data_IF_682839025929
#
_entry.id   IF_682839025929
#
_cell.length_a   1.000
_cell.length_b   1.000
_cell.length_c   1.000
_cell.angle_alpha   90.00
_cell.angle_beta   90.00
_cell.angle_gamma   90.00
#
_symmetry.space_group_name_H-M   'P 1'
#
loop_
_entity.id
_entity.type
_entity.pdbx_description
1 polymer ?
#
# COMPACT_ATOMS: atom_id res chain seq x y z
N UNK A 1 -5.77 73.08 14.78
CA UNK A 1 -6.09 71.53 14.48
C UNK A 1 -5.20 70.50 14.09
N UNK A 2 -5.01 69.45 14.91
CA UNK A 2 -4.10 68.64 14.25
C UNK A 2 -4.88 67.78 13.03
N UNK A 3 -3.69 67.59 12.08
CA UNK A 3 -4.09 66.82 11.07
C UNK A 3 -4.24 65.03 10.97
N UNK A 4 -5.53 64.46 11.25
CA UNK A 4 -5.89 63.10 11.20
C UNK A 4 -4.64 62.47 10.15
N UNK A 5 -3.56 61.63 10.81
CA UNK A 5 -3.29 60.68 9.52
C UNK A 5 -3.93 60.07 8.80
N UNK A 6 -3.98 59.53 7.48
CA UNK A 6 -4.80 58.67 6.84
C UNK A 6 -4.44 57.38 7.29
N UNK A 7 -5.21 56.41 8.22
CA UNK A 7 -5.06 55.01 8.15
C UNK A 7 -4.45 54.10 6.31
N UNK A 8 -3.91 53.36 6.37
CA UNK A 8 -3.36 52.75 5.23
C UNK A 8 -4.46 52.05 4.86
N UNK A 9 -4.80 51.40 3.72
CA UNK A 9 -5.99 50.57 3.77
C UNK A 9 -4.79 49.05 3.83
N UNK A 10 -5.27 48.43 4.79
CA UNK A 10 -5.13 46.64 4.59
C UNK A 10 -5.66 46.36 3.44
N UNK A 11 -4.70 46.27 2.44
CA UNK A 11 -5.11 45.02 1.09
C UNK A 11 -5.39 43.96 1.74
N UNK A 12 -6.37 43.00 1.64
CA UNK A 12 -7.00 41.52 1.39
C UNK A 12 -5.43 41.04 1.08
N UNK A 13 -5.17 39.79 2.14
CA UNK A 13 -4.05 38.96 1.27
C UNK A 13 -5.08 38.66 0.18
N UNK A 14 -4.14 38.18 -0.83
CA UNK A 14 -4.50 37.54 -1.78
C UNK A 14 -5.30 36.25 -1.76
N UNK A 15 -6.05 35.75 -1.39
CA UNK A 15 -6.26 34.43 -1.06
C UNK A 15 -5.50 33.22 -1.67
N UNK A 16 -4.62 32.86 -1.02
CA UNK A 16 -3.56 31.57 -1.68
C UNK A 16 -4.47 30.75 -2.36
N UNK A 17 -4.58 30.67 -3.82
CA UNK A 17 -5.27 30.11 -4.67
C UNK A 17 -4.45 28.35 -3.80
N UNK A 18 -5.11 27.99 -3.60
CA UNK A 18 -5.18 26.39 -3.24
C UNK A 18 -4.78 25.48 -4.51
N UNK A 19 -3.81 25.10 -4.45
CA UNK A 19 -3.24 24.65 -5.98
C UNK A 19 -4.15 23.68 -6.55
N UNK A 20 -4.82 23.97 -7.50
CA UNK A 20 -5.90 23.46 -8.33
C UNK A 20 -5.17 21.96 -8.32
N UNK A 21 -5.86 20.69 -7.52
CA UNK A 21 -5.09 19.51 -7.93
C UNK A 21 -5.18 18.64 -9.68
N UNK A 22 -4.44 18.40 -10.51
CA UNK A 22 -4.62 17.96 -11.14
C UNK A 22 -5.89 16.34 -11.11
N UNK A 23 -6.59 16.23 -12.19
CA UNK A 23 -7.78 15.34 -11.93
C UNK A 23 -6.89 13.73 -12.04
N UNK A 24 -7.18 13.53 -11.18
CA UNK A 24 -6.28 11.84 -11.40
C UNK A 24 -6.64 11.26 -12.49
N UNK A 25 -5.77 10.69 -13.25
CA UNK A 25 -5.95 10.94 -15.06
C UNK A 25 -6.85 8.70 -14.68
N UNK A 26 -6.35 8.21 -13.86
CA UNK A 26 -7.20 7.04 -13.27
C UNK A 26 -8.24 7.52 -11.96
N UNK A 27 -9.21 6.13 -12.57
CA UNK A 27 -10.74 6.08 -11.87
C UNK A 27 -10.34 5.13 -10.42
N UNK A 28 -9.38 4.79 -10.40
CA UNK A 28 -9.49 3.03 -9.40
C UNK A 28 -9.41 4.08 -7.90
N UNK A 29 -10.20 3.62 -7.09
CA UNK A 29 -10.15 4.18 -5.37
C UNK A 29 -9.34 2.92 -4.60
N UNK A 30 -8.53 3.60 -3.40
CA UNK A 30 -8.18 2.77 -2.23
C UNK A 30 -9.22 2.73 -1.32
N UNK A 31 -10.22 1.45 -1.22
CA UNK A 31 -10.91 1.03 0.09
C UNK A 31 -9.94 0.72 1.14
N UNK A 32 -9.68 1.03 2.58
CA UNK A 32 -8.94 0.49 3.69
C UNK A 32 -10.09 -0.10 5.11
N UNK A 33 -10.91 -0.65 3.90
CA UNK A 33 -12.15 -0.84 5.09
C UNK A 33 -11.52 -2.91 6.01
N UNK A 34 -10.39 -3.03 5.61
CA UNK A 34 -9.90 -3.96 5.69
C UNK A 34 -8.85 -3.85 6.77
N UNK A 35 -8.84 -3.15 8.62
CA UNK A 35 -8.11 -2.99 9.17
C UNK A 35 -7.20 -3.61 9.31
N UNK A 36 -6.64 -4.75 9.10
CA UNK A 36 -5.89 -5.48 9.51
C UNK A 36 -4.54 -5.84 8.17
N UNK A 37 -5.04 -4.85 7.38
CA UNK A 37 -3.86 -5.20 5.95
C UNK A 37 -2.47 -4.72 6.39
N UNK A 38 -2.36 -3.60 7.75
CA UNK A 38 -0.73 -3.85 8.41
C UNK A 38 0.11 -5.01 9.27
N UNK A 39 -1.32 -5.83 9.47
CA UNK A 39 -0.46 -7.05 10.37
C UNK A 39 0.21 -7.97 9.69
N UNK A 40 1.33 -8.13 10.62
CA UNK A 40 2.63 -8.73 10.13
C UNK A 40 1.81 -10.06 9.88
N UNK A 41 2.24 -11.53 9.44
CA UNK A 41 1.55 -12.93 8.98
C UNK A 41 2.90 -13.63 8.87
N UNK A 42 3.05 -15.27 9.81
CA UNK A 42 4.36 -15.81 9.64
C UNK A 42 3.48 -17.09 9.44
N UNK A 43 4.15 -18.19 8.34
CA UNK A 43 3.99 -19.39 8.10
C UNK A 43 4.95 -20.10 7.24
N UNK A 44 6.33 -20.71 8.20
CA UNK A 44 6.74 -21.80 7.04
C UNK A 44 7.57 -20.33 7.18
N UNK A 45 8.30 -20.27 5.92
CA UNK A 45 9.55 -19.38 5.54
C UNK A 45 8.99 -18.40 5.45
N UNK A 46 7.64 -18.05 4.72
CA UNK A 46 7.07 -17.19 4.58
C UNK A 46 6.82 -16.16 5.74
N UNK A 47 7.36 -14.59 6.02
CA UNK A 47 6.73 -13.93 6.81
C UNK A 47 6.56 -12.27 6.11
N UNK A 48 5.68 -11.47 6.99
CA UNK A 48 5.59 -10.86 6.89
C UNK A 48 5.71 -9.64 8.01
N UNK A 49 6.35 -10.23 8.73
CA UNK A 49 7.43 -9.40 10.60
C UNK A 49 8.07 -8.87 9.62
N UNK A 50 8.97 -7.37 10.09
CA UNK A 50 9.41 -6.31 9.74
C UNK A 50 11.01 -6.76 10.85
N UNK A 51 11.83 -6.16 10.82
CA UNK A 51 13.14 -6.10 11.65
C UNK A 51 13.00 -5.25 12.89
N UNK A 52 12.22 -3.98 12.33
CA UNK A 52 11.86 -2.91 13.15
C UNK A 52 11.20 -1.72 13.33
N UNK A 53 10.46 -0.80 13.87
CA UNK A 53 9.78 0.64 12.95
C UNK A 53 10.07 1.03 12.72
N UNK A 54 11.79 1.44 12.26
CA UNK A 54 12.48 2.14 11.05
C UNK A 54 12.41 1.64 9.46
N UNK A 55 12.46 0.08 9.62
CA UNK A 55 11.66 -0.63 8.77
C UNK A 55 10.61 -0.42 7.52
N UNK A 56 9.86 -0.85 8.57
CA UNK A 56 8.31 -0.27 9.14
C UNK A 56 7.88 0.76 8.05
N UNK A 57 8.66 2.26 8.95
CA UNK A 57 8.40 3.41 8.58
C UNK A 57 8.55 3.90 6.89
N UNK A 58 10.59 3.02 6.47
CA UNK A 58 10.37 2.92 5.32
C UNK A 58 9.46 2.91 4.15
N UNK A 59 8.94 1.39 4.40
CA UNK A 59 8.21 0.50 3.62
C UNK A 59 6.82 1.07 3.38
N UNK A 60 6.31 1.52 4.53
CA UNK A 60 5.21 2.48 4.64
C UNK A 60 4.89 3.71 4.10
N UNK A 61 6.01 4.67 3.88
CA UNK A 61 5.91 5.90 3.34
C UNK A 61 5.94 5.63 1.91
N UNK A 62 6.94 4.73 1.39
CA UNK A 62 7.21 4.42 0.03
C UNK A 62 5.67 4.25 -0.37
N UNK A 63 4.46 3.00 0.19
CA UNK A 63 3.46 3.22 -0.33
C UNK A 63 2.31 3.87 -0.28
N UNK A 64 2.56 4.91 0.78
CA UNK A 64 2.00 6.07 0.82
C UNK A 64 1.81 7.24 -0.31
N UNK A 65 3.15 7.59 -0.09
CA UNK A 65 3.82 8.78 -0.98
C UNK A 65 4.21 8.52 -2.19
N UNK A 66 4.78 6.99 -2.85
CA UNK A 66 4.87 6.61 -4.30
C UNK A 66 3.74 5.54 -4.78
N UNK A 67 3.81 4.69 -4.37
CA UNK A 67 3.28 3.24 -4.77
C UNK A 67 1.49 3.99 -4.54
N UNK A 68 0.68 3.95 -4.14
CA UNK A 68 -0.62 4.33 -4.14
C UNK A 68 -0.96 5.33 -4.87
N UNK A 69 -0.40 6.29 -4.84
CA UNK A 69 -0.03 7.75 -5.97
C UNK A 69 0.32 7.36 -7.15
N UNK A 70 1.11 6.42 -7.14
CA UNK A 70 1.00 5.78 -8.72
C UNK A 70 0.27 4.97 -9.16
N UNK A 71 -0.62 4.76 -8.78
CA UNK A 71 -1.40 3.60 -9.02
C UNK A 71 -2.48 4.46 -9.21
N UNK A 72 -3.66 5.64 -8.20
CA UNK A 72 -4.49 6.55 -8.50
C UNK A 72 -4.10 7.44 -9.61
N UNK A 73 -2.72 7.55 -10.15
CA UNK A 73 -2.39 8.55 -11.18
C UNK A 73 -2.82 7.89 -12.72
N UNK A 74 -2.16 6.62 -12.42
CA UNK A 74 -1.43 6.16 -13.97
C UNK A 74 -2.14 4.81 -14.46
N UNK A 75 -2.54 4.03 -13.15
CA UNK A 75 -2.41 2.50 -13.80
C UNK A 75 -4.38 2.21 -14.04
N UNK A 76 -4.68 1.70 -14.82
CA UNK A 76 -6.07 1.33 -15.68
C UNK A 76 -5.96 0.01 -15.58
N UNK A 77 -7.25 -0.85 -15.02
CA UNK A 77 -7.90 -2.04 -15.45
C UNK A 77 -7.68 -2.34 -16.77
N UNK A 78 -6.87 -3.86 -16.96
CA UNK A 78 -7.54 -3.84 -18.56
C UNK A 78 -6.42 -3.58 -19.72
N UNK A 79 -5.52 -2.77 -19.28
CA UNK A 79 -4.76 -1.79 -20.28
C UNK A 79 -3.59 -2.58 -19.89
N UNK A 80 -2.29 -2.58 -20.72
CA UNK A 80 -0.92 -3.14 -20.58
C UNK A 80 -0.28 -2.34 -19.19
N UNK A 81 -0.26 -2.66 -17.90
CA UNK A 81 -0.09 -2.32 -16.58
C UNK A 81 1.43 -2.39 -16.47
N UNK A 82 1.94 -1.79 -15.02
CA UNK A 82 3.46 -1.95 -14.35
C UNK A 82 3.66 -3.16 -14.43
N UNK A 83 4.76 -3.81 -14.67
CA UNK A 83 5.68 -5.26 -14.75
C UNK A 83 4.94 -5.44 -13.43
N UNK A 84 4.75 -5.04 -12.10
CA UNK A 84 4.77 -5.83 -10.97
C UNK A 84 3.34 -5.71 -10.40
N UNK A 85 2.17 -5.01 -11.29
CA UNK A 85 0.94 -5.02 -11.19
C UNK A 85 0.08 -5.78 -11.81
N UNK A 86 -0.02 -7.13 -11.12
CA UNK A 86 -0.98 -8.10 -11.76
C UNK A 86 -1.68 -8.62 -10.91
N UNK A 87 -2.40 -9.86 -11.32
CA UNK A 87 -3.22 -10.64 -11.00
C UNK A 87 -2.22 -11.99 -10.56
N UNK A 88 -2.65 -12.22 -9.18
CA UNK A 88 -1.80 -13.48 -8.96
C UNK A 88 -2.89 -14.51 -9.11
N UNK A 89 -1.77 -15.76 -9.62
CA UNK A 89 -3.31 -16.46 -10.42
C UNK A 89 -3.36 -17.70 -9.50
N UNK A 90 -4.08 -18.63 -9.49
CA UNK A 90 -4.67 -19.79 -8.27
C UNK A 90 -3.61 -20.76 -7.96
N UNK A 91 -2.98 -21.44 -9.21
CA UNK A 91 -2.34 -22.09 -8.99
C UNK A 91 -0.73 -21.43 -9.14
N UNK A 92 -0.62 -20.12 -8.61
CA UNK A 92 0.33 -20.06 -7.98
C UNK A 92 1.01 -20.04 -6.97
N UNK A 93 2.22 -20.47 -6.45
CA UNK A 93 2.34 -20.96 -5.01
C UNK A 93 2.34 -19.21 -4.37
N UNK A 94 2.72 -18.19 -4.72
CA UNK A 94 2.78 -17.30 -4.17
C UNK A 94 0.70 -16.60 -3.78
N UNK A 95 0.22 -16.98 -4.27
CA UNK A 95 -1.07 -17.47 -4.14
C UNK A 95 -1.61 -18.18 -2.68
N UNK A 96 -1.36 -19.31 -2.74
CA UNK A 96 -1.32 -20.02 -1.75
C UNK A 96 -1.39 -19.41 -0.37
N UNK A 97 0.51 -19.00 -0.32
CA UNK A 97 0.67 -18.25 0.80
C UNK A 97 -0.02 -16.95 1.23
N UNK A 98 -0.45 -16.07 0.23
CA UNK A 98 -0.91 -14.62 0.57
C UNK A 98 -2.72 -15.55 0.83
N UNK A 99 -3.31 -16.28 0.09
CA UNK A 99 -4.69 -16.75 0.44
C UNK A 99 -4.59 -17.07 1.91
N UNK A 100 -3.83 -18.42 2.28
CA UNK A 100 -3.54 -18.62 3.97
C UNK A 100 -3.34 -17.15 4.89
N UNK A 101 -2.24 -16.47 4.65
CA UNK A 101 -2.36 -14.95 5.09
C UNK A 101 -3.15 -14.24 5.57
N UNK A 102 -4.28 -13.84 4.34
CA UNK A 102 -5.25 -13.52 4.39
C UNK A 102 -7.12 -13.76 4.57
N UNK A 103 -7.09 -15.19 4.66
CA UNK A 103 -7.82 -15.86 5.34
C UNK A 103 -7.71 -16.15 7.25
N UNK A 104 -6.28 -15.67 7.26
CA UNK A 104 -6.13 -15.90 9.30
C UNK A 104 -5.90 -14.37 9.38
N UNK A 105 -6.03 -13.06 8.85
CA UNK A 105 -5.70 -11.77 8.90
C UNK A 105 -7.32 -11.37 8.85
N UNK A 106 -8.20 -11.29 7.72
CA UNK A 106 -9.68 -11.30 7.87
C UNK A 106 -10.63 -12.11 7.76
N UNK A 107 -10.37 -13.46 7.76
CA UNK A 107 -11.30 -14.64 7.53
C UNK A 107 -12.20 -14.60 6.43
N UNK A 108 -11.57 -14.26 5.28
CA UNK A 108 -12.04 -14.35 4.26
C UNK A 108 -11.52 -15.62 3.10
N UNK A 109 -12.35 -15.79 2.64
CA UNK A 109 -11.52 -17.07 1.26
C UNK A 109 -11.86 -16.51 -0.10
N UNK A 110 -10.50 -16.24 -0.45
CA UNK A 110 -10.03 -15.67 -1.53
C UNK A 110 -10.12 -16.55 -3.22
N UNK A 111 -11.40 -17.44 -2.82
CA UNK A 111 -11.46 -18.29 -4.52
C UNK A 111 -12.13 -17.69 -5.15
N UNK A 112 -12.66 -16.68 -4.29
CA UNK A 112 -13.89 -16.18 -5.28
C UNK A 112 -13.49 -14.46 -5.95
N UNK A 113 -12.31 -14.19 -5.04
CA UNK A 113 -11.45 -12.62 -5.07
C UNK A 113 -10.34 -13.25 -6.57
N UNK A 114 -10.98 -12.03 -7.01
CA UNK A 114 -9.19 -11.82 -7.90
C UNK A 114 -8.28 -11.03 -6.93
N UNK A 115 -7.50 -11.90 -6.69
CA UNK A 115 -6.02 -11.13 -6.01
C UNK A 115 -5.43 -10.35 -7.14
N UNK A 116 -5.03 -9.38 -6.24
CA UNK A 116 -3.47 -8.10 -7.68
C UNK A 116 -2.93 -8.55 -6.52
N UNK A 117 -1.35 -8.37 -6.68
CA UNK A 117 -0.13 -7.60 -6.64
C UNK A 117 -0.17 -6.16 -7.14
N UNK A 118 0.33 -5.06 -6.65
CA UNK A 118 0.96 -3.90 -6.57
C UNK A 118 1.87 -3.61 -6.38
N UNK A 119 3.30 -3.48 -7.17
CA UNK A 119 4.29 -2.85 -7.27
C UNK A 119 5.27 -2.17 -8.08
N UNK A 120 6.10 -1.24 -7.27
CA UNK A 120 7.17 -0.54 -8.13
C UNK A 120 8.16 -0.69 -8.69
N UNK A 121 9.04 -1.62 -7.93
CA UNK A 121 10.21 -2.52 -7.87
C UNK A 121 10.30 -3.79 -7.12
N UNK A 122 11.13 -4.19 -7.35
CA UNK A 122 11.76 -5.36 -6.89
C UNK A 122 11.27 -6.32 -5.75
N UNK A 123 11.01 -5.45 -4.89
CA UNK A 123 11.07 -5.19 -3.55
C UNK A 123 9.61 -5.49 -3.11
N UNK A 124 8.85 -4.48 -1.83
CA UNK A 124 7.64 -4.64 -1.42
C UNK A 124 6.61 -4.71 -2.63
N UNK A 125 5.37 -5.57 -2.23
CA UNK A 125 4.02 -5.79 -2.77
C UNK A 125 2.87 -5.96 -1.56
N UNK A 126 1.98 -4.92 -2.28
CA UNK A 126 0.36 -4.90 -1.70
C UNK A 126 -0.17 -5.34 -2.29
N UNK A 127 -0.83 -6.87 -1.37
CA UNK A 127 -1.48 -7.46 -1.86
C UNK A 127 -3.06 -7.23 -1.47
N UNK A 128 -3.98 -6.88 -2.96
CA UNK A 128 -5.21 -6.82 -3.05
C UNK A 128 -6.58 -7.54 -3.56
N UNK A 129 -7.50 -7.34 -3.10
CA UNK A 129 -8.39 -7.17 -4.26
C UNK A 129 -9.13 -6.42 -4.71
N UNK A 130 -9.71 -6.66 -5.96
CA UNK A 130 -10.04 -5.68 -6.86
C UNK A 130 -11.09 -5.77 -7.64
N UNK A 131 -12.56 -5.38 -7.40
CA UNK A 131 -13.66 -5.11 -6.93
C UNK A 131 -13.91 -3.83 -8.08
N UNK A 132 -14.50 -3.94 -9.11
CA UNK A 132 -14.88 -2.82 -10.55
C UNK A 132 -13.64 -1.72 -10.50
N UNK A 133 -13.61 -0.81 -9.59
CA UNK A 133 -12.40 0.30 -9.74
C UNK A 133 -11.66 0.40 -8.44
N UNK A 134 -12.46 0.14 -7.59
CA UNK A 134 -11.46 -0.11 -6.25
C UNK A 134 -10.91 -1.16 -5.55
N UNK A 135 -9.50 -1.06 -5.13
CA UNK A 135 -9.16 -1.70 -4.48
C UNK A 135 -8.58 -1.67 -3.48
N UNK A 136 -9.12 -3.14 -2.70
CA UNK A 136 -8.95 -3.42 -1.35
C UNK A 136 -7.83 -4.38 -0.90
N UNK A 137 -6.83 -3.03 -0.39
CA UNK A 137 -5.93 -3.87 0.49
C UNK A 137 -6.21 -5.24 1.39
N UNK A 138 -5.02 -5.97 1.30
CA UNK A 138 -5.46 -7.00 2.36
C UNK A 138 -4.14 -7.43 2.99
N UNK A 139 -3.30 -7.69 2.35
CA UNK A 139 -1.67 -7.67 2.86
C UNK A 139 -0.47 -6.96 2.09
N UNK A 140 0.29 -6.59 3.19
CA UNK A 140 1.63 -6.09 2.52
C UNK A 140 2.49 -7.46 2.34
N UNK A 141 3.63 -7.98 1.70
CA UNK A 141 4.61 -8.70 1.25
C UNK A 141 5.81 -7.92 1.56
N UNK A 142 6.37 -7.17 2.37
CA UNK A 142 7.30 -6.31 2.57
C UNK A 142 8.36 -6.90 1.86
N UNK A 143 8.89 -8.26 1.43
CA UNK A 143 9.80 -9.00 1.43
C UNK A 143 9.74 -9.74 -0.14
N UNK A 144 9.10 -9.75 -0.71
CA UNK A 144 8.40 -10.32 -2.02
C UNK A 144 8.84 -11.94 -1.73
N UNK A 145 8.40 -12.31 -0.59
CA UNK A 145 8.29 -14.15 -0.17
C UNK A 145 7.56 -14.78 -1.25
N UNK A 146 6.58 -13.99 -1.65
CA UNK A 146 5.79 -14.96 -1.98
C UNK A 146 6.12 -15.76 -3.89
N UNK A 147 7.31 -14.33 -3.99
CA UNK A 147 8.00 -14.94 -5.03
C UNK A 147 9.48 -15.27 -4.89
N UNK A 148 9.74 -16.41 -4.04
CA UNK A 148 11.10 -16.47 -3.23
C UNK A 148 12.00 -17.05 -5.01
N UNK A 149 13.36 -15.95 -4.96
CA UNK A 149 14.20 -16.32 -6.08
C UNK A 149 14.86 -17.32 -5.59
N UNK A 150 15.32 -18.51 -6.71
CA UNK A 150 15.98 -19.31 -6.69
C UNK A 150 17.58 -19.39 -6.26
N UNK A 151 18.22 -17.79 -7.43
CA UNK A 151 19.81 -17.72 -7.70
C UNK A 151 19.99 -16.52 -6.94
N UNK A 152 19.43 -16.31 -5.70
CA UNK A 152 20.08 -15.37 -4.84
C UNK A 152 20.45 -15.97 -3.54
N UNK A 153 21.47 -15.61 -2.80
CA UNK A 153 21.09 -15.76 -1.27
C UNK A 153 20.29 -14.17 -0.16
N UNK A 154 18.97 -15.45 -0.07
CA UNK A 154 18.02 -14.60 0.78
C UNK A 154 18.38 -14.38 1.95
N UNK A 155 17.83 -13.24 2.42
CA UNK A 155 18.50 -12.32 3.62
C UNK A 155 17.18 -13.30 4.32
N UNK A 156 17.90 -13.47 5.61
CA UNK A 156 17.75 -14.30 6.40
C UNK A 156 16.72 -13.39 7.62
N UNK A 157 15.38 -13.95 7.31
CA UNK A 157 14.15 -13.28 8.13
C UNK A 157 13.67 -13.68 9.33
N UNK A 158 14.22 -14.55 9.52
CA UNK A 158 14.21 -15.98 11.05
C UNK A 158 13.92 -14.89 12.23
N UNK A 159 14.42 -13.83 11.92
CA UNK A 159 14.40 -12.80 13.81
C UNK A 159 13.96 -11.75 13.59
N UNK A 160 13.09 -11.60 11.91
CA UNK A 160 12.05 -10.59 12.02
C UNK A 160 11.06 -11.28 12.78
N UNK A 161 10.16 -9.76 13.80
CA UNK A 161 9.17 -9.45 14.84
C UNK A 161 8.41 -8.99 15.19
N UNK A 162 9.06 -7.33 14.48
CA UNK A 162 8.41 -6.81 14.17
C UNK A 162 6.75 -6.21 13.55
N UNK A 163 5.56 -6.19 14.39
CA UNK A 163 4.38 -6.17 13.51
C UNK A 163 4.12 -4.40 14.02
N UNK A 164 3.53 -3.74 13.16
CA UNK A 164 2.99 -2.60 13.24
C UNK A 164 1.49 -2.45 13.93
N UNK A 165 0.69 -3.20 13.63
CA UNK A 165 -0.68 -3.29 14.74
C UNK A 165 -0.69 -4.32 15.81
N UNK A 166 0.55 -4.57 16.30
CA UNK A 166 0.91 -5.20 17.80
C UNK A 166 0.05 -4.45 19.09
N UNK A 167 -0.91 -5.11 19.61
CA UNK A 167 -1.93 -4.42 20.27
C UNK A 167 -1.70 -3.38 21.03
N UNK A 168 -2.06 -2.25 20.36
CA UNK A 168 -2.02 -0.83 21.61
C UNK A 168 -3.24 -1.83 21.95
N UNK A 169 -3.00 -1.80 23.43
CA UNK A 169 -4.55 -1.34 23.98
C UNK A 169 -5.07 -0.19 23.93
N UNK A 170 -5.86 0.04 23.04
CA UNK A 170 -6.65 1.29 23.54
C UNK A 170 -7.51 1.20 24.67
#
# INVERSE_FOLDING_TARGET
>A
MKKRKKIPNVSKPNGSRIPTAELPKSNVTFDFQYKNWLQSFKKGEFTTFLKDSDEYADFITQILTELIPKITKDWEPGKQGFKHCHTIPMEDDAYQLYSSAIKRLHNLHTEQLTLWQFGLSQGCRLICYLQGKTIYPLLIDYHHLGYPSLYYNQKDFKNYNYCPMTKNKI
#
